data_IF_343051377097
#
_entry.id   IF_343051377097
#
_cell.length_a   1.000
_cell.length_b   1.000
_cell.length_c   1.000
_cell.angle_alpha   90.00
_cell.angle_beta   90.00
_cell.angle_gamma   90.00
#
_symmetry.space_group_name_H-M   'P 1'
#
loop_
_entity.id
_entity.type
_entity.pdbx_description
1 polymer ?
#
# COMPACT_ATOMS: atom_id res chain seq x y z
N UNK A 1 -4.57 -23.31 14.63
CA UNK A 1 -4.48 -21.71 14.97
C UNK A 1 -3.56 -21.06 14.04
N UNK A 2 -4.10 -20.19 13.00
CA UNK A 2 -2.85 -19.63 12.25
C UNK A 2 -2.08 -18.50 13.04
N UNK A 3 -1.23 -18.62 13.13
CA UNK A 3 0.09 -17.50 14.32
C UNK A 3 -0.08 -16.57 13.40
N UNK A 4 -0.95 -15.23 13.69
CA UNK A 4 -0.41 -14.30 12.78
C UNK A 4 -0.04 -13.03 14.11
N UNK A 5 1.35 -12.47 13.12
CA UNK A 5 1.92 -11.36 13.53
C UNK A 5 2.17 -10.31 12.73
N UNK A 6 1.04 -9.53 12.97
CA UNK A 6 1.24 -7.81 12.46
C UNK A 6 1.60 -6.89 12.92
N UNK A 7 2.15 -6.23 12.73
CA UNK A 7 2.91 -4.91 13.58
C UNK A 7 2.54 -3.97 12.01
N UNK A 8 2.15 -2.88 12.98
CA UNK A 8 2.74 -1.34 12.06
C UNK A 8 3.40 -0.24 13.00
N UNK A 9 4.51 0.27 12.40
CA UNK A 9 5.16 1.33 12.88
C UNK A 9 5.87 2.02 12.68
N UNK A 10 5.74 3.80 12.90
CA UNK A 10 6.15 4.16 12.03
C UNK A 10 7.33 4.64 12.45
N UNK A 11 8.52 5.03 11.70
CA UNK A 11 10.20 5.31 12.16
C UNK A 11 10.69 6.16 11.71
N UNK A 12 11.51 6.99 11.93
CA UNK A 12 11.80 8.17 11.21
C UNK A 12 13.41 8.22 11.62
N UNK A 13 14.37 9.23 11.32
CA UNK A 13 15.33 9.93 11.19
C UNK A 13 15.57 11.10 12.35
N UNK A 14 16.09 11.14 13.29
CA UNK A 14 16.34 11.89 13.97
C UNK A 14 16.88 13.22 13.65
N UNK A 15 16.43 14.78 12.88
CA UNK A 15 16.80 15.56 12.43
C UNK A 15 17.95 16.08 12.64
N UNK A 16 18.76 16.37 14.07
CA UNK A 16 19.57 16.26 14.40
C UNK A 16 21.37 15.49 15.06
N UNK A 17 20.28 14.43 14.75
CA UNK A 17 21.69 13.36 15.05
C UNK A 17 21.73 12.18 14.09
N UNK A 18 20.45 12.29 13.24
CA UNK A 18 20.70 11.38 11.91
C UNK A 18 20.49 9.82 12.82
N UNK A 19 20.12 9.86 13.72
CA UNK A 19 19.71 8.29 14.60
C UNK A 19 18.27 8.03 14.38
N UNK A 20 18.12 6.69 13.44
CA UNK A 20 17.06 5.87 13.55
C UNK A 20 15.78 5.76 14.80
N UNK A 21 15.04 6.45 14.54
CA UNK A 21 14.27 6.30 15.85
C UNK A 21 12.43 5.90 15.52
N UNK A 22 12.23 5.52 16.41
CA UNK A 22 10.86 4.28 16.83
C UNK A 22 9.89 4.97 17.18
N UNK A 23 9.13 6.21 16.82
CA UNK A 23 8.13 6.92 16.87
C UNK A 23 7.06 6.30 17.47
N UNK A 24 6.51 5.33 16.87
CA UNK A 24 5.24 4.77 17.64
C UNK A 24 5.19 3.45 16.57
N UNK A 25 4.66 2.08 17.56
CA UNK A 25 4.49 1.16 16.96
C UNK A 25 3.56 0.40 17.40
N UNK A 26 2.54 -0.44 17.04
CA UNK A 26 1.33 -1.15 17.15
C UNK A 26 1.61 -2.73 16.99
N UNK A 27 0.98 -4.14 17.66
CA UNK A 27 0.96 -5.05 17.04
C UNK A 27 -0.64 -5.90 17.14
N UNK A 28 -0.53 -6.98 16.34
CA UNK A 28 -1.82 -7.44 16.17
C UNK A 28 -1.26 -8.78 16.56
N UNK A 29 -2.36 -10.15 16.91
CA UNK A 29 -1.99 -11.35 16.72
C UNK A 29 -3.28 -12.19 16.10
N UNK A 30 -4.45 -10.77 15.26
CA UNK A 30 -5.89 -10.65 15.03
C UNK A 30 -5.55 -10.56 13.20
N UNK A 31 -6.37 -10.91 12.68
CA UNK A 31 -6.48 -10.61 11.14
C UNK A 31 -7.50 -10.51 10.59
N UNK A 32 -8.30 -9.20 10.04
CA UNK A 32 -9.55 -8.79 9.27
C UNK A 32 -9.15 -7.93 8.38
N UNK A 33 -10.46 -7.93 7.49
CA UNK A 33 -10.23 -6.43 6.56
C UNK A 33 -9.65 -5.31 6.59
N UNK A 34 -10.11 -4.72 7.61
CA UNK A 34 -9.96 -3.30 8.81
C UNK A 34 -8.62 -3.53 9.85
N UNK A 35 -7.95 -4.36 9.70
CA UNK A 35 -6.74 -3.77 10.79
C UNK A 35 -5.71 -3.58 10.37
N UNK A 36 -5.21 -3.33 8.97
CA UNK A 36 -3.95 -3.10 9.09
C UNK A 36 -4.49 -1.10 8.74
N UNK A 37 -5.76 -0.70 8.56
CA UNK A 37 -5.79 0.68 8.70
C UNK A 37 -6.47 1.20 9.95
N UNK A 38 -6.77 0.15 11.27
CA UNK A 38 -6.96 0.61 12.53
C UNK A 38 -5.64 0.70 13.10
N UNK A 39 -4.72 0.14 13.00
CA UNK A 39 -3.66 0.02 13.90
C UNK A 39 -2.51 1.32 12.90
N UNK A 40 -2.31 1.46 11.35
CA UNK A 40 -1.95 2.64 11.31
C UNK A 40 -2.58 3.78 11.57
N UNK A 41 -4.01 3.94 11.95
CA UNK A 41 -4.85 5.23 12.68
C UNK A 41 -4.22 5.46 14.18
N UNK A 42 -4.15 4.38 14.52
CA UNK A 42 -3.55 4.10 16.24
C UNK A 42 -1.92 4.82 16.58
N UNK A 43 -1.24 4.11 15.28
CA UNK A 43 0.06 4.15 15.04
C UNK A 43 0.47 6.08 14.70
N UNK A 44 -0.63 6.76 13.78
CA UNK A 44 -0.46 8.15 14.02
C UNK A 44 -1.24 9.40 15.10
N UNK A 45 -1.99 8.37 15.99
CA UNK A 45 -2.39 8.74 17.06
C UNK A 45 -1.83 9.36 18.18
N UNK A 46 -0.46 8.21 18.31
CA UNK A 46 0.42 8.40 19.21
C UNK A 46 1.55 9.61 18.47
N UNK A 47 1.95 9.12 17.12
CA UNK A 47 3.09 9.88 16.49
C UNK A 47 2.35 11.31 16.08
N UNK A 48 0.97 11.88 16.32
CA UNK A 48 0.82 13.25 16.54
C UNK A 48 1.21 13.59 17.73
N UNK A 49 0.82 12.91 19.12
CA UNK A 49 1.10 13.06 20.51
C UNK A 49 3.11 13.57 20.89
N UNK A 50 3.57 12.43 19.74
CA UNK A 50 5.24 12.34 19.81
C UNK A 50 5.48 14.10 19.36
N UNK A 51 4.57 14.41 17.87
CA UNK A 51 5.07 15.76 17.04
C UNK A 51 4.32 16.87 18.37
N UNK A 52 3.70 16.79 18.71
CA UNK A 52 3.29 18.03 19.72
C UNK A 52 1.93 18.86 19.05
N UNK A 53 2.64 20.24 19.46
CA UNK A 53 1.90 21.67 18.79
C UNK A 53 1.69 21.63 17.15
N UNK A 54 2.75 20.94 16.48
CA UNK A 54 2.22 21.10 14.95
C UNK A 54 1.61 19.71 14.51
N UNK A 55 1.39 18.74 15.19
CA UNK A 55 0.46 17.99 14.57
C UNK A 55 1.19 17.05 13.98
N UNK A 56 1.05 16.16 13.20
CA UNK A 56 1.40 15.33 12.23
C UNK A 56 2.28 15.77 11.00
N UNK A 57 2.23 16.82 10.73
CA UNK A 57 2.87 17.85 9.66
C UNK A 57 4.41 18.28 10.35
N UNK A 58 4.12 18.07 11.95
CA UNK A 58 5.41 18.37 12.53
C UNK A 58 6.92 16.85 12.01
N UNK A 59 6.06 15.59 11.74
CA UNK A 59 6.82 14.72 11.54
C UNK A 59 7.34 14.57 9.89
N UNK A 60 7.22 15.17 9.28
CA UNK A 60 7.86 15.81 7.91
C UNK A 60 9.35 16.17 8.29
N UNK A 61 9.68 16.59 9.59
CA UNK A 61 10.77 17.08 9.61
C UNK A 61 11.86 15.88 9.70
N UNK A 62 11.77 14.53 10.18
CA UNK A 62 11.46 13.46 10.67
C UNK A 62 12.24 12.43 9.64
N UNK A 63 11.79 12.51 8.46
CA UNK A 63 12.09 11.68 7.08
C UNK A 63 11.16 10.31 7.32
N UNK A 64 10.08 10.27 7.49
CA UNK A 64 9.01 8.93 8.30
C UNK A 64 8.69 7.98 7.42
N UNK A 65 8.70 7.01 7.65
CA UNK A 65 8.73 5.87 6.99
C UNK A 65 7.33 5.09 7.77
N UNK A 66 6.46 4.98 7.31
CA UNK A 66 5.61 3.45 7.70
C UNK A 66 5.44 2.20 7.50
N UNK A 67 6.37 1.54 7.97
CA UNK A 67 6.65 -0.12 7.93
C UNK A 67 5.27 -0.60 8.02
N UNK A 68 4.66 -1.70 7.15
CA UNK A 68 3.64 -2.69 8.17
C UNK A 68 4.12 -3.86 7.80
N UNK A 69 4.52 -4.85 8.75
CA UNK A 69 4.86 -6.30 8.68
C UNK A 69 4.25 -7.49 9.14
N UNK A 70 3.96 -8.11 8.24
CA UNK A 70 3.02 -9.13 8.72
C UNK A 70 3.42 -10.67 8.51
N UNK A 71 3.56 -11.36 9.24
CA UNK A 71 4.00 -13.11 9.17
C UNK A 71 2.73 -13.87 9.63
N UNK A 72 2.33 -14.83 8.91
CA UNK A 72 1.29 -15.46 8.87
C UNK A 72 0.97 -16.71 8.13
N UNK A 73 0.04 -17.48 8.23
CA UNK A 73 0.30 -19.10 7.29
C UNK A 73 -1.65 -18.72 6.93
N UNK A 74 -2.22 -19.04 5.93
CA UNK A 74 -3.06 -19.48 5.37
C UNK A 74 -4.23 -17.84 5.27
N UNK A 75 -3.35 -16.52 5.28
CA UNK A 75 -4.40 -15.30 5.48
C UNK A 75 -4.09 -15.39 3.39
N UNK A 76 -5.27 -14.14 3.24
CA UNK A 76 -4.68 -13.42 1.90
C UNK A 76 -4.75 -12.19 2.90
N UNK A 77 -3.58 -11.58 2.00
CA UNK A 77 -2.87 -9.84 2.87
C UNK A 77 -3.32 -8.79 2.53
N UNK A 78 -4.79 -8.74 1.28
CA UNK A 78 -5.31 -7.76 0.53
C UNK A 78 -6.10 -6.77 1.91
N UNK A 79 -5.65 -5.31 1.98
CA UNK A 79 -6.20 -4.28 2.66
C UNK A 79 -6.37 -3.09 2.18
N UNK A 80 -7.46 -2.02 2.56
CA UNK A 80 -7.68 -0.78 1.97
C UNK A 80 -7.54 0.38 3.23
N UNK A 81 -7.24 1.24 2.45
CA UNK A 81 -7.41 2.93 3.07
C UNK A 81 -8.29 3.31 2.69
N UNK A 82 -8.98 3.90 3.73
CA UNK A 82 -10.01 5.27 3.38
C UNK A 82 -9.40 6.63 3.18
N UNK A 83 -10.02 7.41 2.81
CA UNK A 83 -9.11 8.65 2.27
C UNK A 83 -9.18 9.79 3.70
N UNK A 84 -9.73 9.58 4.44
CA UNK A 84 -9.11 9.98 6.33
C UNK A 84 -8.00 9.57 6.32
N UNK A 85 -7.45 8.30 6.69
CA UNK A 85 -6.41 7.61 6.79
C UNK A 85 -5.55 7.94 5.56
N UNK A 86 -5.40 8.32 4.28
CA UNK A 86 -5.07 8.77 3.38
C UNK A 86 -4.46 10.26 3.37
N UNK A 87 -5.29 11.07 3.85
CA UNK A 87 -5.14 12.56 4.65
C UNK A 87 -4.14 12.70 5.78
N UNK A 88 -4.56 11.50 6.47
CA UNK A 88 -3.52 11.43 7.39
C UNK A 88 -1.75 11.31 7.65
N UNK A 89 -1.92 10.42 6.68
CA UNK A 89 -0.51 9.64 5.86
C UNK A 89 -0.09 10.39 5.24
N UNK A 90 -0.84 11.65 3.87
CA UNK A 90 -0.21 13.26 3.04
C UNK A 90 0.26 13.49 4.72
N UNK A 91 -0.34 14.15 5.51
CA UNK A 91 -0.09 15.20 6.16
C UNK A 91 1.43 14.83 6.96
N UNK A 92 1.48 13.88 7.71
CA UNK A 92 2.81 12.74 8.31
C UNK A 92 3.96 13.36 7.51
N UNK A 93 3.41 13.15 6.11
CA UNK A 93 4.27 12.49 4.84
C UNK A 93 5.09 11.39 4.86
N UNK A 94 4.34 10.47 5.37
CA UNK A 94 5.40 9.39 5.35
C UNK A 94 5.29 8.60 3.94
N UNK A 95 6.58 7.70 3.76
CA UNK A 95 6.32 6.75 2.93
C UNK A 95 5.72 5.51 3.38
N UNK A 96 5.24 4.22 2.85
CA UNK A 96 4.75 3.25 3.08
C UNK A 96 5.66 2.25 2.90
N UNK A 97 5.71 1.35 3.66
CA UNK A 97 6.41 -0.14 3.05
C UNK A 97 5.52 -1.32 3.60
N UNK A 98 5.33 -2.18 2.51
CA UNK A 98 4.16 -3.39 3.23
C UNK A 98 5.59 -4.57 2.53
N UNK A 99 5.79 -5.11 3.88
CA UNK A 99 6.51 -6.82 3.58
C UNK A 99 5.97 -7.86 4.32
N UNK A 100 4.91 -8.51 3.64
CA UNK A 100 4.11 -9.46 4.06
C UNK A 100 5.26 -10.96 3.90
N UNK A 101 5.37 -11.94 5.15
CA UNK A 101 5.75 -12.92 5.19
C UNK A 101 4.66 -14.06 5.57
N UNK A 102 4.38 -14.49 4.17
CA UNK A 102 2.88 -15.85 4.26
C UNK A 102 3.04 -17.00 3.94
N UNK A 103 2.58 -17.86 4.60
CA UNK A 103 2.90 -18.95 4.50
C UNK A 103 1.20 -19.61 3.67
N UNK A 104 1.34 -20.68 2.44
CA UNK A 104 -0.03 -20.89 2.29
C UNK A 104 -0.98 -19.76 2.03
N UNK A 105 -0.85 -18.78 1.31
CA UNK A 105 -1.82 -18.10 0.90
C UNK A 105 -2.62 -18.48 0.42
N UNK A 106 -4.42 -18.26 0.11
CA UNK A 106 -5.12 -19.26 -0.47
C UNK A 106 -5.21 -18.53 -1.27
N UNK A 107 -5.61 -19.34 -2.37
CA UNK A 107 -5.72 -19.05 -3.89
C UNK A 107 -6.96 -18.06 -4.50
N UNK A 108 -6.50 -17.00 -4.38
CA UNK A 108 -7.36 -15.42 -4.73
C UNK A 108 -7.02 -15.31 -6.32
N UNK A 109 -8.32 -15.31 -6.64
CA UNK A 109 -8.14 -14.70 -8.46
C UNK A 109 -8.50 -13.26 -8.68
N UNK A 110 -7.27 -12.87 -9.15
CA UNK A 110 -7.71 -11.16 -9.78
C UNK A 110 -9.20 -11.36 -10.48
N UNK A 111 -10.05 -10.23 -10.16
CA UNK A 111 -10.72 -9.69 -9.92
C UNK A 111 -11.18 -8.86 -11.18
N UNK A 112 -9.58 -8.37 -11.76
CA UNK A 112 -9.10 -7.79 -13.31
C UNK A 112 -9.02 -8.89 -14.37
N UNK A 113 -9.04 -8.78 -15.43
CA UNK A 113 -8.51 -9.58 -16.79
C UNK A 113 -7.25 -8.81 -16.76
N UNK A 114 -5.66 -9.46 -16.21
CA UNK A 114 -4.53 -8.77 -16.52
C UNK A 114 -3.46 -9.87 -16.81
N UNK A 115 -2.31 -9.03 -17.65
CA UNK A 115 -2.01 -10.37 -18.33
C UNK A 115 -0.17 -10.01 -17.24
N UNK A 116 0.10 -8.62 -16.64
CA UNK A 116 0.81 -8.30 -15.63
C UNK A 116 0.62 -8.94 -14.61
N UNK A 117 2.30 -9.47 -13.80
CA UNK A 117 2.60 -9.53 -12.71
C UNK A 117 2.21 -8.02 -11.65
N UNK A 118 2.39 -6.88 -11.78
CA UNK A 118 1.94 -6.07 -10.92
C UNK A 118 1.40 -5.13 -12.30
N UNK A 119 -0.29 -4.47 -11.62
CA UNK A 119 -0.84 -3.46 -12.11
C UNK A 119 -1.67 -2.44 -11.41
N UNK A 120 -0.87 -1.68 -11.47
CA UNK A 120 -1.78 -0.10 -11.01
C UNK A 120 -2.82 0.37 -11.56
N UNK A 121 -4.10 0.35 -10.76
CA UNK A 121 -5.35 1.19 -11.68
C UNK A 121 -5.47 2.29 -10.67
N UNK A 122 -6.02 3.32 -11.34
CA UNK A 122 -6.80 4.31 -11.20
C UNK A 122 -7.79 4.58 -11.81
N UNK A 123 -9.16 4.44 -10.69
CA UNK A 123 -10.32 4.22 -11.02
C UNK A 123 -11.14 5.08 -10.59
N UNK A 124 -12.40 5.77 -10.99
CA UNK A 124 -12.88 6.99 -10.62
C UNK A 124 -15.00 6.63 -11.18
N UNK A 125 -15.55 7.10 -9.80
CA UNK A 125 -17.37 7.03 -10.29
C UNK A 125 -17.53 8.20 -11.47
N UNK A 126 -17.87 7.74 -12.88
CA UNK A 126 -18.18 8.50 -13.90
C UNK A 126 -19.89 9.32 -13.72
N UNK A 127 -20.24 9.54 -14.81
CA UNK A 127 -21.49 9.90 -14.67
C UNK A 127 -22.26 8.33 -14.79
N UNK A 128 -23.71 8.80 -14.32
CA UNK A 128 -24.53 7.16 -14.03
C UNK A 128 -24.28 6.25 -12.86
N UNK A 129 -23.09 6.40 -12.10
CA UNK A 129 -22.21 5.96 -11.23
C UNK A 129 -21.84 4.71 -11.65
N UNK A 130 -21.63 4.61 -12.60
CA UNK A 130 -20.35 3.73 -13.43
C UNK A 130 -18.92 3.84 -12.91
N UNK A 131 -18.46 2.60 -12.22
CA UNK A 131 -16.65 2.99 -12.30
C UNK A 131 -16.14 2.74 -13.54
N UNK A 132 -14.94 3.66 -13.86
CA UNK A 132 -14.51 3.69 -15.43
C UNK A 132 -13.02 3.82 -14.44
N UNK A 133 -12.37 2.97 -15.30
CA UNK A 133 -10.44 3.32 -15.45
C UNK A 133 -10.00 4.07 -15.62
N UNK A 134 -9.87 5.59 -15.22
CA UNK A 134 -9.28 6.78 -15.69
C UNK A 134 -7.78 6.66 -16.10
N UNK A 135 -6.82 5.58 -15.28
CA UNK A 135 -5.73 5.22 -16.45
C UNK A 135 -5.22 3.90 -15.59
N UNK A 136 -4.10 3.36 -16.22
CA UNK A 136 -3.63 1.75 -15.81
C UNK A 136 -2.60 1.79 -16.13
N UNK A 137 -1.56 1.01 -15.48
CA UNK A 137 -0.56 0.55 -15.93
C UNK A 137 -0.46 -0.41 -15.25
N UNK A 138 0.74 -1.77 -16.31
CA UNK A 138 1.43 -3.03 -15.70
C UNK A 138 2.60 -3.80 -15.95
N UNK A 139 3.05 -4.34 -15.07
CA UNK A 139 4.43 -4.67 -16.06
C UNK A 139 4.58 -6.10 -15.47
N UNK A 140 5.09 -7.12 -16.52
CA UNK A 140 5.36 -8.14 -16.61
C UNK A 140 5.68 -8.92 -15.61
N UNK A 141 6.72 -8.57 -15.20
CA UNK A 141 7.73 -8.50 -14.15
C UNK A 141 7.41 -7.59 -13.15
N UNK A 142 7.90 -8.03 -11.85
CA UNK A 142 7.77 -7.36 -10.49
C UNK A 142 9.26 -6.74 -10.79
N UNK A 143 9.39 -5.35 -10.73
CA UNK A 143 11.10 -4.67 -10.96
C UNK A 143 10.76 -3.52 -9.93
N UNK A 144 12.42 -3.05 -9.83
CA UNK A 144 12.38 -2.06 -8.85
C UNK A 144 11.92 -1.02 -9.02
N UNK A 145 11.12 -0.49 -10.48
CA UNK A 145 10.82 0.61 -10.85
C UNK A 145 9.30 0.96 -10.78
N UNK A 146 8.46 0.25 -9.71
CA UNK A 146 7.45 -0.01 -9.65
C UNK A 146 6.76 1.62 -9.09
N UNK A 147 7.35 2.52 -8.49
CA UNK A 147 6.87 3.93 -8.04
C UNK A 147 7.13 4.36 -9.68
N UNK A 148 8.26 4.49 -10.12
CA UNK A 148 7.60 4.68 -11.60
C UNK A 148 6.38 4.67 -12.19
N UNK A 149 6.15 3.49 -12.45
CA UNK A 149 4.84 3.18 -12.96
C UNK A 149 3.50 4.40 -12.22
N UNK A 150 3.81 4.06 -10.78
CA UNK A 150 2.75 4.96 -10.18
C UNK A 150 2.54 6.15 -10.49
N UNK A 151 3.64 6.37 -10.59
CA UNK A 151 3.05 7.82 -11.27
C UNK A 151 2.94 8.42 -12.45
N UNK A 152 3.39 7.03 -13.11
CA UNK A 152 2.94 7.19 -14.90
C UNK A 152 1.16 7.07 -14.97
N UNK A 153 0.63 6.64 -13.87
CA UNK A 153 -0.50 6.10 -13.84
C UNK A 153 -1.64 7.54 -13.40
N UNK A 154 -0.79 8.50 -12.02
CA UNK A 154 -1.03 9.59 -12.04
C UNK A 154 -0.44 10.96 -12.92
N UNK A 155 0.26 10.54 -13.73
CA UNK A 155 0.45 11.70 -14.93
C UNK A 155 -0.67 11.28 -16.06
N UNK A 156 -1.09 10.19 -16.20
CA UNK A 156 -2.35 9.90 -17.28
C UNK A 156 -3.10 9.80 -16.89
N UNK A 157 -3.88 10.19 -15.54
CA UNK A 157 -5.19 10.71 -15.10
C UNK A 157 -5.16 11.87 -14.90
N UNK A 158 -4.11 12.49 -14.96
CA UNK A 158 -4.17 14.28 -15.27
C UNK A 158 -4.36 14.50 -16.50
N UNK A 159 -4.30 13.70 -17.27
CA UNK A 159 -4.67 14.18 -18.86
C UNK A 159 -6.34 13.64 -18.84
N UNK A 160 -6.89 12.86 -18.43
CA UNK A 160 -8.38 12.93 -18.35
C UNK A 160 -9.29 14.36 -17.78
N UNK A 161 -8.60 15.23 -17.03
CA UNK A 161 -9.41 16.49 -17.26
C UNK A 161 -8.54 17.75 -17.78
N UNK A 162 -7.14 17.59 -18.04
CA UNK A 162 -6.84 18.10 -18.69
C UNK A 162 -6.23 19.24 -17.68
N UNK A 163 -5.66 18.88 -16.32
CA UNK A 163 -5.55 19.41 -15.20
C UNK A 163 -4.21 18.92 -15.09
N UNK A 164 -3.53 19.81 -13.86
CA UNK A 164 -2.71 19.72 -13.33
C UNK A 164 -2.81 19.13 -11.95
N UNK A 165 -4.02 18.91 -11.69
CA UNK A 165 -4.30 18.10 -9.79
C UNK A 165 -5.61 17.73 -10.28
N UNK A 166 -5.13 16.52 -9.09
CA UNK A 166 -6.55 15.26 -8.84
C UNK A 166 -7.25 15.79 -8.52
N UNK A 167 -7.76 17.19 -8.01
CA UNK A 167 -8.55 17.76 -7.34
C UNK A 167 -10.20 17.42 -7.73
N UNK A 168 -10.01 17.27 -8.91
CA UNK A 168 -11.15 17.24 -10.07
C UNK A 168 -11.86 15.57 -10.07
N UNK A 169 -11.32 14.87 -8.97
CA UNK A 169 -11.67 13.36 -8.75
C UNK A 169 -12.03 13.24 -7.37
N UNK A 170 -12.49 14.29 -6.43
CA UNK A 170 -12.58 14.92 -5.00
C UNK A 170 -13.90 14.05 -4.63
N UNK A 171 -15.54 14.25 -5.86
CA UNK A 171 -16.12 13.99 -5.42
C UNK A 171 -16.69 12.62 -6.45
N UNK A 172 -15.85 11.86 -7.01
CA UNK A 172 -15.91 10.71 -7.65
C UNK A 172 -15.65 9.57 -7.19
N UNK A 173 -15.39 9.53 -5.60
CA UNK A 173 -15.60 7.97 -5.26
C UNK A 173 -13.99 7.47 -6.21
N UNK A 174 -12.76 7.96 -6.13
CA UNK A 174 -11.54 7.81 -6.72
C UNK A 174 -11.18 6.88 -6.19
N UNK A 175 -10.08 5.67 -6.41
CA UNK A 175 -9.51 4.54 -5.74
C UNK A 175 -8.26 4.57 -6.64
N UNK A 176 -6.93 3.98 -6.28
CA UNK A 176 -5.92 3.65 -6.67
C UNK A 176 -5.99 1.76 -6.14
N UNK A 177 -5.78 1.40 -7.09
CA UNK A 177 -5.87 -0.26 -6.86
C UNK A 177 -4.60 -0.92 -7.36
N UNK A 178 -3.47 -1.31 -6.63
CA UNK A 178 -2.14 -2.46 -6.81
C UNK A 178 -2.88 -3.58 -6.87
N UNK A 179 -2.81 -4.47 -8.13
CA UNK A 179 -2.72 -6.10 -8.28
C UNK A 179 -1.42 -6.22 -8.19
N UNK A 180 -1.02 -7.14 -7.36
CA UNK A 180 0.09 -8.35 -7.22
C UNK A 180 0.22 -9.31 -7.35
N UNK A 181 0.64 -9.86 -7.95
CA UNK A 181 0.53 -11.25 -8.47
C UNK A 181 2.09 -11.95 -7.47
N UNK A 182 1.27 -12.64 -6.27
CA UNK A 182 2.40 -13.48 -5.69
C UNK A 182 2.56 -15.12 -5.99
N UNK A 183 3.86 -15.36 -5.85
CA UNK A 183 4.64 -16.93 -6.27
C UNK A 183 4.38 -17.67 -5.01
N UNK A 184 3.91 -18.62 -4.80
CA UNK A 184 3.85 -19.85 -3.78
C UNK A 184 5.35 -21.07 -4.89
N UNK A 185 6.43 -20.38 -4.11
CA UNK A 185 7.52 -21.82 -4.70
C UNK A 185 7.15 -22.74 -3.66
N UNK A 186 7.17 -23.84 -4.32
CA UNK A 186 7.18 -25.30 -4.09
C UNK A 186 8.83 -25.78 -3.30
N UNK A 187 9.42 -24.69 -3.18
CA UNK A 187 10.90 -25.09 -2.51
C UNK A 187 12.01 -23.91 -1.72
N UNK A 188 10.86 -23.21 -0.90
CA UNK A 188 11.33 -23.01 0.54
C UNK A 188 11.18 -23.85 1.78
N UNK A 189 12.18 -24.37 2.03
CA UNK A 189 12.34 -25.38 2.86
C UNK A 189 12.00 -24.89 4.29
N UNK A 190 11.60 -25.95 5.33
CA UNK A 190 11.09 -25.22 6.74
C UNK A 190 12.05 -24.60 7.40
N UNK A 191 12.41 -23.86 6.96
CA UNK A 191 13.44 -22.25 7.85
C UNK A 191 12.49 -21.10 7.86
N UNK A 192 11.21 -21.40 7.06
CA UNK A 192 10.84 -20.28 7.11
C UNK A 192 11.50 -18.72 5.47
N UNK A 193 10.64 -18.03 5.29
CA UNK A 193 11.32 -16.87 3.90
C UNK A 193 12.30 -16.47 4.06
N UNK A 194 13.05 -16.40 5.75
CA UNK A 194 14.31 -15.96 5.15
C UNK A 194 15.58 -16.44 4.65
N UNK A 195 15.27 -18.13 4.45
CA UNK A 195 16.77 -18.22 3.66
C UNK A 195 16.61 -19.02 1.81
N UNK A 196 15.42 -18.84 1.24
CA UNK A 196 14.81 -18.50 -0.11
C UNK A 196 15.94 -17.61 -0.63
N UNK A 197 16.93 -18.43 -1.50
CA UNK A 197 17.41 -17.83 -2.74
C UNK A 197 16.98 -16.91 -3.56
N UNK A 198 16.78 -15.56 -3.57
CA UNK A 198 16.94 -15.06 -5.07
C UNK A 198 16.02 -15.28 -5.98
N UNK A 199 14.56 -15.71 -5.56
CA UNK A 199 13.65 -16.17 -5.86
C UNK A 199 12.37 -16.15 -5.74
N UNK A 200 11.77 -15.73 -4.37
CA UNK A 200 10.52 -15.61 -3.37
C UNK A 200 10.22 -14.10 -3.58
N UNK A 201 9.55 -14.20 -4.88
CA UNK A 201 8.91 -12.31 -5.26
C UNK A 201 7.56 -12.51 -4.26
N UNK A 202 7.68 -11.39 -2.99
CA UNK A 202 6.91 -11.38 -1.95
C UNK A 202 5.92 -10.28 -2.27
N UNK A 203 4.93 -10.38 -2.29
CA UNK A 203 3.48 -9.04 -2.77
C UNK A 203 3.50 -8.05 -1.36
N UNK A 204 4.93 -7.68 -1.75
CA UNK A 204 5.41 -6.75 -0.75
C UNK A 204 5.03 -5.39 -1.76
N UNK A 205 5.02 -4.25 -1.22
CA UNK A 205 5.42 -2.52 -1.91
C UNK A 205 5.62 -1.46 -1.35
N UNK A 206 6.66 -0.69 -1.55
CA UNK A 206 6.46 0.50 -1.48
C UNK A 206 5.70 1.63 -2.00
N UNK A 207 5.25 2.65 -1.32
CA UNK A 207 4.56 3.80 -1.64
C UNK A 207 5.30 4.90 -1.52
N UNK A 208 5.73 5.80 -1.80
CA UNK A 208 6.20 7.13 -1.98
C UNK A 208 5.28 8.02 -0.76
N UNK A 209 5.82 8.85 -0.14
CA UNK A 209 4.99 10.02 0.47
C UNK A 209 3.69 10.87 -0.56
N UNK A 210 4.59 10.73 -1.92
CA UNK A 210 4.14 11.70 -2.84
C UNK A 210 2.73 11.15 -3.19
N UNK A 211 3.11 9.90 -3.01
CA UNK A 211 1.76 9.01 -3.29
C UNK A 211 0.41 9.55 -2.57
N UNK A 212 0.71 9.75 -1.66
CA UNK A 212 -0.49 9.99 0.08
C UNK A 212 -0.79 11.32 -0.85
N UNK A 213 -0.29 12.52 -1.03
CA UNK A 213 -0.47 13.72 -1.35
C UNK A 213 -1.29 13.55 -2.65
N UNK A 214 -0.88 12.76 -3.13
CA UNK A 214 -1.59 12.97 -4.52
C UNK A 214 -3.36 12.14 -4.40
N UNK A 215 -3.03 11.02 -3.85
CA UNK A 215 -4.38 10.42 -2.79
C UNK A 215 -5.54 11.49 -2.66
N UNK A 216 -4.47 12.17 -1.62
CA UNK A 216 -5.41 13.43 -0.93
C UNK A 216 -6.11 14.30 -1.57
N UNK A 217 -5.36 14.78 -2.83
CA UNK A 217 -5.69 15.86 -3.30
C UNK A 217 -6.92 14.81 -4.21
N UNK A 218 -7.19 14.18 -4.38
CA UNK A 218 -7.96 13.22 -5.05
C UNK A 218 -9.47 12.76 -4.48
N UNK A 219 -9.56 13.16 -2.91
CA UNK A 219 -9.84 12.14 -1.82
C UNK A 219 -10.34 10.94 -2.29
N UNK A 220 -8.99 10.25 -2.67
CA UNK A 220 -8.83 8.95 -2.82
C UNK A 220 -8.96 7.71 -2.30
N UNK A 221 -9.55 6.52 -2.73
CA UNK A 221 -8.84 5.76 -1.38
C UNK A 221 -7.76 4.76 -2.05
N UNK A 222 -6.83 4.22 -1.20
CA UNK A 222 -6.41 2.79 -1.32
C UNK A 222 -6.59 1.42 -1.58
N UNK A 223 -6.34 0.58 -2.07
CA UNK A 223 -6.77 -0.71 -2.04
C UNK A 223 -5.48 -1.91 -2.58
N UNK A 224 -5.01 -2.23 -1.70
CA UNK A 224 -4.16 -3.63 -1.90
C UNK A 224 -4.31 -4.98 -2.72
N UNK A 225 -4.45 -5.68 -3.74
CA UNK A 225 -5.30 -6.39 -3.84
C UNK A 225 -3.94 -7.62 -4.44
N UNK A 226 -3.66 -8.67 -3.56
CA UNK A 226 -2.86 -9.68 -4.32
C UNK A 226 -3.40 -11.10 -4.67
N UNK A 227 -3.10 -11.40 -5.77
CA UNK A 227 -3.80 -12.87 -6.51
C UNK A 227 -2.63 -13.86 -6.56
N UNK A 228 -3.06 -14.82 -7.24
CA UNK A 228 -2.46 -16.08 -7.13
C UNK A 228 -2.47 -16.12 -9.07
N UNK A 229 -3.84 -16.50 -9.31
CA UNK A 229 -4.24 -17.08 -10.28
C UNK A 229 -4.45 -16.00 -11.40
N UNK A 230 -4.12 -15.76 -12.73
CA UNK A 230 -4.62 -15.25 -14.11
C UNK A 230 -5.91 -15.35 -14.27
N UNK A 231 -6.87 -14.33 -14.78
CA UNK A 231 -8.61 -14.76 -15.40
C UNK A 231 -8.49 -15.01 -16.68
N UNK A 232 -7.29 -15.08 -17.79
CA UNK A 232 -7.36 -15.28 -18.82
C UNK A 232 -6.98 -16.33 -19.18
N UNK A 233 -8.05 -17.19 -19.84
CA UNK A 233 -7.52 -18.71 -20.74
C UNK A 233 -7.60 -17.47 -21.72
N UNK A 234 -6.35 -18.44 -22.69
CA UNK A 234 -6.11 -17.83 -23.78
C UNK A 234 -6.82 -18.37 -24.93
#
# INVERSE_FOLDING_TARGET
MEDVKLYVQLAGVEPSGGADICIARRESTAWHKDIVAELINQVLDEAEKFAGAPGLEGLRAYDVMLGIGLTSSGIWPGFSLDPDTISRMSDCGADLDFDPYIENVPTHTCDRETHDDFTIVFSALGFHHQRSVIAIRGLREYASVADVFIFQVFKDALKYHNDNSLRLFRKKQSELTIYARYYQAESCGDEGCTTCHESCTRPGFHLPSDVFIRLNAANARFRYCPFEKRRLSV
#
